data_IF_818473646040
#
_entry.id   IF_818473646040
#
_cell.length_a   1.000
_cell.length_b   1.000
_cell.length_c   1.000
_cell.angle_alpha   90.00
_cell.angle_beta   90.00
_cell.angle_gamma   90.00
#
_symmetry.space_group_name_H-M   'P 1'
#
loop_
_entity.id
_entity.type
_entity.pdbx_description
1 polymer ?
#
# COMPACT_ATOMS: atom_id res chain seq x y z
N UNK A 1 12.62 -2.36 -31.89
CA UNK A 1 11.78 -1.49 -31.61
C UNK A 1 11.50 -1.06 -29.87
N UNK A 2 11.39 0.42 -30.22
CA UNK A 2 11.79 0.90 -28.87
C UNK A 2 9.96 0.60 -28.27
N UNK A 3 9.65 0.21 -27.01
CA UNK A 3 8.38 0.07 -26.32
C UNK A 3 8.38 1.40 -24.91
N UNK A 4 7.23 1.82 -25.15
CA UNK A 4 7.32 2.20 -23.82
C UNK A 4 5.50 2.56 -23.30
N UNK A 5 5.33 2.53 -21.89
CA UNK A 5 3.91 2.12 -21.46
C UNK A 5 4.07 3.06 -20.22
N UNK A 6 3.17 3.62 -19.54
CA UNK A 6 2.77 4.56 -18.64
C UNK A 6 1.33 4.04 -18.11
N UNK A 7 1.49 3.23 -17.13
CA UNK A 7 0.12 3.22 -15.97
C UNK A 7 -0.16 4.13 -15.03
N UNK A 8 -1.39 4.44 -14.84
CA UNK A 8 -1.64 5.31 -13.90
C UNK A 8 -2.77 4.88 -13.04
N UNK A 9 -3.13 4.80 -11.65
CA UNK A 9 -4.20 4.62 -11.36
C UNK A 9 -4.78 5.32 -9.53
N UNK A 10 -5.66 5.47 -10.12
CA UNK A 10 -6.19 6.09 -8.49
C UNK A 10 -7.10 5.08 -7.89
N UNK A 11 -6.75 5.18 -6.47
CA UNK A 11 -7.80 4.33 -5.34
C UNK A 11 -8.24 5.27 -4.64
N UNK A 12 -9.45 5.33 -4.41
CA UNK A 12 -10.49 5.86 -3.59
C UNK A 12 -10.33 5.18 -2.14
N UNK A 13 -10.98 6.26 -1.19
CA UNK A 13 -10.77 5.95 0.29
C UNK A 13 -11.61 4.98 0.41
N UNK A 14 -10.76 3.82 0.88
CA UNK A 14 -11.41 2.60 1.54
C UNK A 14 -11.71 1.95 2.79
N UNK A 15 -12.54 1.58 3.45
CA UNK A 15 -12.66 1.65 5.08
C UNK A 15 -12.21 0.00 4.96
N UNK A 16 -11.79 -0.13 6.54
CA UNK A 16 -10.92 -1.56 7.26
C UNK A 16 -12.16 -2.10 7.18
N UNK A 17 -13.23 -1.54 7.86
CA UNK A 17 -14.52 -2.86 8.49
C UNK A 17 -15.50 -2.22 7.69
N UNK A 18 -16.71 -2.83 7.94
CA UNK A 18 -18.48 -2.53 7.64
C UNK A 18 -18.84 -1.62 8.67
N UNK A 19 -18.15 -0.67 9.43
CA UNK A 19 -18.80 -0.22 10.26
C UNK A 19 -19.02 1.25 9.69
N UNK A 20 -19.89 2.33 9.98
CA UNK A 20 -20.36 4.00 9.59
C UNK A 20 -19.35 4.65 10.04
N UNK A 21 -18.17 4.63 10.61
CA UNK A 21 -17.50 5.53 10.86
C UNK A 21 -15.76 5.53 10.73
N UNK A 22 -15.27 6.86 10.59
CA UNK A 22 -14.09 7.07 9.82
C UNK A 22 -13.25 6.91 10.80
N UNK A 23 -13.23 7.05 12.14
CA UNK A 23 -12.26 6.86 13.08
C UNK A 23 -12.49 6.62 14.35
N UNK A 24 -11.46 6.16 15.18
CA UNK A 24 -11.99 5.90 16.32
C UNK A 24 -11.27 6.35 17.53
N UNK A 25 -11.59 6.46 18.61
CA UNK A 25 -10.82 7.08 19.63
C UNK A 25 -10.08 6.00 20.54
N UNK A 26 -8.49 6.54 20.83
CA UNK A 26 -7.58 5.77 21.75
C UNK A 26 -7.48 6.82 23.02
N UNK A 27 -7.78 5.99 23.81
CA UNK A 27 -7.92 6.26 25.26
C UNK A 27 -6.51 5.65 25.98
N UNK A 28 -5.84 6.38 26.62
CA UNK A 28 -4.84 5.82 27.64
C UNK A 28 -5.46 5.03 28.94
N UNK A 29 -4.41 4.51 29.75
CA UNK A 29 -5.06 3.70 30.86
C UNK A 29 -5.31 5.18 32.32
N UNK A 30 -4.72 6.09 31.93
CA UNK A 30 -5.47 7.15 32.93
C UNK A 30 -6.74 7.56 32.45
N UNK A 31 -7.71 7.10 31.18
CA UNK A 31 -8.53 7.48 30.87
C UNK A 31 -8.90 8.60 30.04
N UNK A 32 -7.89 9.61 29.92
CA UNK A 32 -7.35 10.56 28.63
C UNK A 32 -7.72 10.12 27.59
N UNK A 33 -8.14 11.04 26.74
CA UNK A 33 -8.05 10.94 24.77
C UNK A 33 -6.70 11.53 24.55
N UNK A 34 -6.64 10.46 23.64
CA UNK A 34 -5.18 10.94 23.05
C UNK A 34 -5.67 10.92 21.64
N UNK A 35 -6.09 10.60 20.67
CA UNK A 35 -5.83 10.95 19.15
C UNK A 35 -7.44 10.01 19.17
N UNK A 36 -8.09 10.55 17.69
CA UNK A 36 -8.44 10.01 16.83
C UNK A 36 -7.68 9.34 15.85
N UNK A 37 -7.43 8.11 15.13
CA UNK A 37 -7.04 6.75 14.80
C UNK A 37 -8.43 6.51 13.70
N UNK A 38 -7.53 6.96 12.07
CA UNK A 38 -8.42 6.91 10.81
C UNK A 38 -8.91 5.15 10.81
N UNK A 39 -10.03 4.79 10.61
CA UNK A 39 -10.39 3.74 10.11
C UNK A 39 -10.47 2.98 8.51
N UNK A 40 -9.67 3.90 7.68
CA UNK A 40 -9.90 3.80 6.24
C UNK A 40 -8.25 4.55 5.89
N UNK A 41 -8.15 3.45 4.32
CA UNK A 41 -7.10 4.00 3.84
C UNK A 41 -7.35 5.41 2.99
N UNK A 42 -6.45 5.97 2.72
CA UNK A 42 -6.46 7.33 2.07
C UNK A 42 -6.42 7.38 0.90
N UNK A 43 -6.93 7.63 -0.12
CA UNK A 43 -7.09 7.80 -1.43
C UNK A 43 -5.96 8.01 -1.81
N UNK A 44 -4.86 7.72 -3.01
CA UNK A 44 -3.45 7.93 -3.66
C UNK A 44 -3.77 7.72 -5.18
N UNK A 45 -3.15 8.00 -5.62
CA UNK A 45 -2.53 8.11 -6.84
C UNK A 45 -1.06 7.93 -7.43
N UNK A 46 -0.72 6.77 -8.19
CA UNK A 46 0.36 6.16 -8.38
C UNK A 46 0.62 5.93 -10.24
N UNK A 47 1.55 6.08 -10.56
CA UNK A 47 1.73 6.35 -11.65
C UNK A 47 3.30 4.85 -12.39
N UNK A 48 3.10 4.43 -12.92
CA UNK A 48 4.20 3.38 -13.13
C UNK A 48 4.71 3.74 -14.68
N UNK A 49 5.96 3.45 -14.91
CA UNK A 49 6.46 3.61 -16.35
C UNK A 49 7.37 2.56 -16.65
N UNK A 50 6.73 1.60 -17.98
CA UNK A 50 8.13 0.82 -18.57
C UNK A 50 8.39 0.98 -19.85
N UNK A 51 9.78 0.82 -19.91
CA UNK A 51 10.60 1.29 -21.41
C UNK A 51 11.22 -0.12 -21.92
N UNK A 52 11.05 -0.54 -22.49
CA UNK A 52 11.80 -1.74 -23.05
C UNK A 52 12.28 -1.23 -24.98
N UNK A 53 13.41 -1.86 -25.04
CA UNK A 53 14.47 -1.85 -26.18
C UNK A 53 14.33 -3.16 -27.07
N UNK A 54 13.93 -3.92 -28.15
CA UNK A 54 14.52 -4.84 -28.46
C UNK A 54 15.44 -4.74 -29.73
N UNK A 55 16.17 -5.74 -29.88
CA UNK A 55 17.14 -5.51 -31.22
C UNK A 55 17.62 -6.85 -31.12
N UNK A 56 18.21 -6.76 -32.50
CA UNK A 56 19.14 -8.39 -32.78
C UNK A 56 20.40 -8.27 -33.10
N UNK A 57 21.24 -8.70 -32.79
CA UNK A 57 22.81 -9.04 -32.97
C UNK A 57 23.15 -10.14 -33.68
N UNK A 58 22.83 -10.54 -35.36
CA UNK A 58 22.95 -11.65 -35.93
C UNK A 58 24.36 -12.16 -36.11
N UNK A 59 25.51 -11.29 -35.81
CA UNK A 59 26.75 -11.41 -35.83
C UNK A 59 27.13 -12.13 -35.03
N UNK A 60 26.75 -11.95 -33.88
CA UNK A 60 26.88 -12.98 -32.11
C UNK A 60 26.37 -13.85 -32.67
N UNK A 61 25.07 -14.78 -33.27
CA UNK A 61 24.35 -15.95 -32.98
C UNK A 61 22.96 -15.03 -32.29
N UNK A 62 22.93 -13.92 -31.47
CA UNK A 62 21.43 -13.55 -31.25
C UNK A 62 20.59 -12.94 -32.08
N UNK A 63 19.39 -14.13 -31.94
CA UNK A 63 18.83 -13.79 -32.98
C UNK A 63 17.46 -12.46 -32.28
N UNK A 64 17.53 -12.04 -30.93
CA UNK A 64 16.71 -11.27 -30.68
C UNK A 64 17.37 -11.26 -29.01
N UNK A 65 17.31 -9.67 -28.49
CA UNK A 65 17.59 -9.37 -27.26
C UNK A 65 16.50 -8.56 -26.96
N UNK A 66 16.03 -8.01 -25.78
CA UNK A 66 15.32 -7.17 -25.37
C UNK A 66 15.81 -6.24 -23.68
N UNK A 67 16.03 -5.24 -23.91
CA UNK A 67 16.66 -4.63 -22.56
C UNK A 67 15.74 -3.63 -21.76
N UNK A 68 15.07 -3.83 -20.61
CA UNK A 68 13.93 -2.85 -20.02
C UNK A 68 14.27 -2.58 -18.70
N UNK A 69 13.58 -1.68 -18.66
CA UNK A 69 13.55 -0.93 -17.27
C UNK A 69 11.57 -0.64 -16.81
N UNK A 70 11.84 -0.68 -15.53
CA UNK A 70 10.30 -0.49 -15.34
C UNK A 70 10.42 -0.07 -13.53
N UNK A 71 9.88 1.31 -13.77
CA UNK A 71 9.62 2.49 -12.61
C UNK A 71 8.47 2.29 -12.00
N UNK A 72 8.54 2.39 -10.56
CA UNK A 72 7.37 1.85 -10.11
C UNK A 72 7.25 2.90 -9.30
N UNK A 73 6.14 3.64 -9.39
CA UNK A 73 5.57 4.78 -8.18
C UNK A 73 6.89 5.83 -8.42
N UNK A 74 6.42 6.14 -9.77
CA UNK A 74 7.42 7.31 -10.09
C UNK A 74 7.43 8.93 -8.95
N UNK A 75 6.41 9.03 -9.24
CA UNK A 75 5.99 9.73 -8.22
C UNK A 75 6.56 10.46 -6.60
N UNK A 76 7.27 8.67 -5.94
CA UNK A 76 7.35 8.45 -4.93
C UNK A 76 6.18 8.58 -4.15
N UNK A 77 4.75 8.59 -3.89
CA UNK A 77 3.59 8.93 -3.60
C UNK A 77 3.34 8.04 -2.10
N UNK A 78 3.31 8.56 -1.28
CA UNK A 78 2.83 8.15 -0.03
C UNK A 78 1.82 7.34 0.49
N UNK A 79 1.62 5.90 0.59
CA UNK A 79 0.45 5.82 1.17
C UNK A 79 0.57 4.59 1.82
N UNK A 80 -0.73 3.69 2.24
CA UNK A 80 -0.71 2.33 3.20
C UNK A 80 -1.43 1.61 1.83
N UNK A 81 -0.96 0.44 1.76
CA UNK A 81 -1.84 -0.53 0.75
C UNK A 81 -3.12 -1.32 1.08
N UNK A 82 -2.37 -1.70 2.71
CA UNK A 82 -3.15 -2.42 3.51
C UNK A 82 -3.34 -2.17 4.86
N UNK A 83 -5.07 -2.40 5.42
CA UNK A 83 -4.96 -1.90 6.80
C UNK A 83 -5.70 -3.12 7.62
N UNK A 84 -5.58 -3.25 8.83
CA UNK A 84 -6.93 -3.90 9.31
C UNK A 84 -7.11 -3.00 10.33
N UNK A 85 -8.71 -3.20 11.00
CA UNK A 85 -9.18 -2.89 12.18
C UNK A 85 -9.68 -4.54 12.50
N UNK A 86 -9.51 -3.91 14.13
CA UNK A 86 -10.16 -5.00 14.79
C UNK A 86 -10.87 -4.44 16.31
N UNK A 87 -12.41 -5.34 16.77
CA UNK A 87 -12.91 -4.25 18.29
C UNK A 87 -11.80 -5.25 18.91
N UNK A 88 -11.31 -3.95 19.99
CA UNK A 88 -10.55 -4.47 21.01
C UNK A 88 -11.37 -4.48 22.32
N UNK A 89 -10.93 -5.01 23.37
CA UNK A 89 -11.69 -5.03 24.67
C UNK A 89 -10.18 -4.46 25.86
N UNK A 90 -10.91 -4.11 27.16
CA UNK A 90 -10.35 -3.77 28.29
C UNK A 90 -10.91 -4.44 29.96
N UNK A 91 -9.74 -4.40 29.91
CA UNK A 91 -10.10 -4.99 31.21
C UNK A 91 -9.72 -4.01 32.71
N UNK A 92 -10.65 -4.37 33.56
CA UNK A 92 -10.63 -3.64 34.72
C UNK A 92 -9.53 -3.98 35.59
N UNK A 93 -8.94 -3.24 36.54
CA UNK A 93 -8.56 -3.74 37.29
C UNK A 93 -8.65 -5.52 38.51
N UNK A 94 -9.36 -5.85 38.22
CA UNK A 94 -9.99 -6.98 38.64
C UNK A 94 -9.69 -8.13 37.43
N UNK A 95 -9.85 -7.66 35.69
CA UNK A 95 -9.13 -8.41 35.09
C UNK A 95 -10.40 -9.26 34.49
N UNK A 96 -12.21 -7.77 34.69
CA UNK A 96 -13.01 -8.26 33.67
C UNK A 96 -12.95 -7.37 32.81
N UNK A 97 -13.90 -7.97 31.76
CA UNK A 97 -14.00 -7.36 30.78
C UNK A 97 -15.26 -6.12 31.14
N UNK A 98 -14.43 -5.03 30.48
CA UNK A 98 -15.32 -3.57 30.60
C UNK A 98 -16.22 -3.69 29.78
N UNK A 99 -15.66 -3.49 28.13
CA UNK A 99 -16.47 -3.45 26.57
C UNK A 99 -15.67 -3.79 25.81
N UNK A 100 -16.08 -4.19 24.79
CA UNK A 100 -15.83 -4.46 23.62
C UNK A 100 -16.97 -4.44 22.62
N UNK A 101 -16.17 -4.00 21.63
CA UNK A 101 -17.01 -3.76 20.22
C UNK A 101 -17.74 -2.15 20.13
N UNK A 102 -17.43 -1.08 21.28
CA UNK A 102 -17.50 0.12 20.98
C UNK A 102 -16.98 0.84 19.80
N UNK A 103 -17.23 2.42 19.86
CA UNK A 103 -16.22 2.87 18.72
C UNK A 103 -14.90 3.32 19.44
N UNK A 104 -15.15 3.20 21.00
CA UNK A 104 -13.87 3.37 21.66
C UNK A 104 -12.62 2.86 21.47
N UNK A 105 -13.09 1.49 21.45
CA UNK A 105 -12.28 0.15 21.63
C UNK A 105 -11.74 -0.48 20.20
N UNK A 106 -11.56 0.01 19.27
CA UNK A 106 -10.80 -0.51 17.71
C UNK A 106 -9.73 -0.42 18.07
N UNK A 107 -8.88 -1.45 17.60
CA UNK A 107 -7.32 -1.16 16.96
C UNK A 107 -6.98 -1.35 15.42
N UNK A 108 -6.55 -0.29 15.08
CA UNK A 108 -5.94 -0.86 13.47
C UNK A 108 -4.64 -0.57 13.33
N UNK A 109 -3.91 -1.18 12.26
CA UNK A 109 -3.04 -1.31 11.51
C UNK A 109 -2.70 -1.47 10.81
N UNK A 110 -1.29 -0.29 10.26
CA UNK A 110 -1.35 0.09 8.25
C UNK A 110 -0.20 -0.56 7.76
N UNK A 111 -0.01 -1.22 6.46
CA UNK A 111 1.08 -1.61 5.82
C UNK A 111 0.82 -0.62 4.91
N UNK A 112 2.36 0.01 4.95
CA UNK A 112 2.92 1.08 3.79
C UNK A 112 3.36 0.36 2.42
N UNK A 113 2.97 0.93 1.59
CA UNK A 113 3.38 0.57 -0.08
C UNK A 113 5.08 1.10 -0.11
N UNK A 114 5.64 0.07 -0.91
CA UNK A 114 6.53 0.63 -1.33
C UNK A 114 6.77 1.96 -2.24
N UNK A 115 8.18 2.67 -1.83
CA UNK A 115 8.06 4.13 -2.61
C UNK A 115 8.36 4.09 -3.94
N UNK A 116 9.43 4.74 -4.49
CA UNK A 116 10.04 5.03 -5.60
C UNK A 116 11.05 3.47 -5.71
N UNK A 117 10.79 2.56 -6.68
CA UNK A 117 11.37 1.52 -6.59
C UNK A 117 11.46 1.11 -8.00
N UNK A 118 12.73 0.45 -8.40
CA UNK A 118 12.83 -0.01 -10.57
C UNK A 118 13.13 -1.22 -10.54
N UNK A 119 13.24 -1.83 -11.32
CA UNK A 119 13.46 -3.37 -12.21
C UNK A 119 13.93 -2.90 -13.01
N UNK A 120 15.33 -3.14 -13.66
CA UNK A 120 15.85 -3.79 -14.48
C UNK A 120 16.01 -4.94 -14.85
N UNK A 121 15.73 -5.80 -16.74
CA UNK A 121 15.28 -6.65 -17.00
C UNK A 121 16.46 -7.38 -18.03
N UNK A 122 16.95 -7.49 -18.67
CA UNK A 122 17.44 -8.31 -20.01
C UNK A 122 16.68 -9.95 -20.36
N UNK A 123 16.24 -9.84 -21.91
CA UNK A 123 16.02 -11.07 -22.18
C UNK A 123 17.07 -11.35 -23.70
N UNK A 124 17.39 -12.94 -23.55
CA UNK A 124 18.70 -12.66 -24.95
C UNK A 124 17.78 -13.90 -25.18
N UNK A 125 17.92 -14.30 -26.61
CA UNK A 125 17.16 -15.38 -27.93
C UNK A 125 18.38 -15.73 -28.40
N UNK A 126 19.08 -16.82 -28.76
CA UNK A 126 20.20 -17.69 -29.46
C UNK A 126 19.42 -18.01 -30.79
#
# INVERSE_FOLDING_TARGET
GFNASVQSQYIGKQYLTNTDFDSYKNYNKDGSFDRNVDMFLKKHFTTNVDLSYRFALPHFGIKDAAIGITLYNIFDTKYDNNGWAAPSFRKDSKGNVEAYCSHDLYEAGFAPSAPFNWMAHLSINF
#
